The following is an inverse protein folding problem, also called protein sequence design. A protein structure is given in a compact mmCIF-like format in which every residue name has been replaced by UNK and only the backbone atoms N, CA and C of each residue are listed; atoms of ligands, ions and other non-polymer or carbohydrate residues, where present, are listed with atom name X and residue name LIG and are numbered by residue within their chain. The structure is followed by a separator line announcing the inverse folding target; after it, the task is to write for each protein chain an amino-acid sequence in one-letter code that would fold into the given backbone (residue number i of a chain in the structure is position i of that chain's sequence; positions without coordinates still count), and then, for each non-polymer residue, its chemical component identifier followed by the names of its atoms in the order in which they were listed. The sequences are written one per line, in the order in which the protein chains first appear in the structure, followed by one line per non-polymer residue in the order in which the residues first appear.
data_IF_029096008980
#
_entry.id   IF_029096008980
#
_cell.length_a   1.000
_cell.length_b   1.000
_cell.length_c   1.000
_cell.angle_alpha   90.00
_cell.angle_beta   90.00
_cell.angle_gamma   90.00
#
_symmetry.space_group_name_H-M   'P 1'
#
loop_
_entity.id
_entity.type
_entity.pdbx_description
1 polymer ?
#
# COMPACT_ATOMS: atom_id res chain seq x y z
N UNK A 1 -21.17 15.19 -16.58
CA UNK A 1 -20.85 16.53 -15.72
C UNK A 1 -19.76 15.92 -14.77
N UNK A 2 -18.42 15.26 -14.53
CA UNK A 2 -17.79 15.26 -13.99
C UNK A 2 -17.20 16.60 -12.96
N UNK A 3 -18.00 16.34 -11.60
CA UNK A 3 -17.88 16.67 -10.03
C UNK A 3 -16.62 16.26 -10.33
N UNK A 4 -15.58 17.01 -9.69
CA UNK A 4 -13.70 16.80 -9.29
C UNK A 4 -14.02 16.19 -7.94
N UNK A 5 -13.41 15.48 -7.74
CA UNK A 5 -13.69 14.79 -6.20
C UNK A 5 -12.83 15.21 -5.70
N UNK A 6 -12.98 15.76 -3.95
CA UNK A 6 -12.26 16.61 -3.25
C UNK A 6 -11.62 15.84 -2.22
N UNK A 7 -10.50 15.45 -2.15
CA UNK A 7 -9.92 14.42 -1.31
C UNK A 7 -9.65 15.08 0.14
N UNK A 8 -9.56 14.67 1.47
CA UNK A 8 -9.27 14.98 2.23
C UNK A 8 -7.76 14.61 2.87
N UNK A 9 -6.92 15.66 3.30
CA UNK A 9 -5.85 14.94 3.22
C UNK A 9 -5.23 15.52 5.26
N UNK A 10 -5.30 14.20 5.49
CA UNK A 10 -5.19 13.47 6.97
C UNK A 10 -3.67 13.53 7.30
N UNK A 11 -3.25 13.94 8.59
CA UNK A 11 -2.03 12.97 8.47
C UNK A 11 -2.20 11.19 8.49
N UNK A 12 -0.72 10.91 8.66
CA UNK A 12 -0.98 9.44 8.39
C UNK A 12 -1.27 8.97 9.76
N UNK A 13 -2.20 8.18 10.39
CA UNK A 13 -2.48 7.43 11.67
C UNK A 13 -1.85 6.00 10.93
N UNK A 14 -1.12 5.19 11.72
CA UNK A 14 -0.75 3.76 11.77
C UNK A 14 -1.49 3.21 12.62
N UNK A 15 -2.28 3.71 13.70
CA UNK A 15 -3.02 2.99 14.22
C UNK A 15 -4.21 2.49 13.70
N UNK A 16 -4.99 3.44 12.75
CA UNK A 16 -6.10 3.35 11.83
C UNK A 16 -6.34 2.72 10.66
N UNK A 17 -4.84 2.41 10.35
CA UNK A 17 -4.35 1.71 9.01
C UNK A 17 -4.83 0.21 9.05
N UNK A 18 -4.84 -0.59 10.28
CA UNK A 18 -5.96 -1.63 10.55
C UNK A 18 -7.37 -1.55 10.03
N UNK A 19 -7.73 -0.60 10.28
CA UNK A 19 -9.51 -0.27 9.93
C UNK A 19 -10.15 -0.04 8.48
N UNK A 20 -8.80 0.47 8.02
CA UNK A 20 -9.07 1.28 6.93
C UNK A 20 -9.84 0.50 5.94
N UNK A 21 -10.64 0.48 5.54
CA UNK A 21 -11.70 0.20 4.80
C UNK A 21 -11.57 0.36 3.21
N UNK A 22 -11.98 -0.46 2.29
CA UNK A 22 -11.55 -0.20 0.48
C UNK A 22 -10.49 -0.69 0.07
N UNK A 23 -9.86 0.74 -0.37
CA UNK A 23 -8.19 0.56 -1.13
C UNK A 23 -7.43 1.25 -0.39
N UNK A 24 -6.22 0.43 -0.43
CA UNK A 24 -4.88 1.31 0.56
C UNK A 24 -4.01 1.60 -0.81
N UNK A 25 -4.07 2.69 -1.14
CA UNK A 25 -2.73 2.36 -2.14
C UNK A 25 -1.26 3.48 -1.27
N UNK A 26 -0.14 2.66 -1.41
CA UNK A 26 1.12 2.43 -1.01
C UNK A 26 2.17 2.62 -1.85
N UNK A 27 2.47 3.92 -1.81
CA UNK A 27 3.72 3.81 -2.86
C UNK A 27 5.19 4.08 -1.60
N UNK A 28 6.12 2.81 -2.54
CA UNK A 28 7.48 2.79 -2.17
C UNK A 28 8.32 3.31 -2.99
N UNK A 29 9.38 4.11 -2.25
CA UNK A 29 10.64 4.79 -2.92
C UNK A 29 10.72 3.24 -4.17
N UNK A 30 11.61 4.12 -5.18
CA UNK A 30 12.37 3.37 -6.38
C UNK A 30 13.27 2.17 -5.55
N UNK A 31 14.06 2.67 -4.80
CA UNK A 31 15.31 1.90 -3.81
C UNK A 31 14.40 0.32 -2.98
N UNK A 32 12.67 0.65 -3.22
CA UNK A 32 12.42 -0.69 -2.49
C UNK A 32 12.31 -0.32 -0.78
N UNK A 33 12.86 0.85 -0.69
CA UNK A 33 12.89 1.03 1.15
C UNK A 33 10.99 0.80 1.79
N UNK A 34 11.11 0.40 2.59
CA UNK A 34 9.81 0.33 3.69
C UNK A 34 9.74 1.55 4.58
N UNK A 35 9.33 2.40 4.28
CA UNK A 35 8.85 3.60 5.72
C UNK A 35 7.58 3.24 6.53
N UNK A 36 7.63 4.32 7.73
CA UNK A 36 6.82 3.79 8.79
C UNK A 36 5.36 3.29 8.67
N UNK A 37 4.69 3.78 7.59
CA UNK A 37 3.18 3.13 7.13
C UNK A 37 3.63 1.50 6.47
N UNK A 38 4.33 1.66 5.31
CA UNK A 38 4.64 0.24 4.84
C UNK A 38 5.14 -0.53 5.77
N UNK A 39 5.86 -0.56 6.69
CA UNK A 39 6.46 -1.52 8.02
C UNK A 39 5.04 -1.93 8.53
N UNK A 40 3.92 -0.89 8.82
CA UNK A 40 3.30 -1.34 9.59
C UNK A 40 2.40 -1.49 9.00
N UNK A 41 1.76 -1.70 7.68
CA UNK A 41 0.90 -2.42 6.82
C UNK A 41 1.58 -3.94 6.57
N UNK A 42 2.94 -3.77 6.54
CA UNK A 42 3.64 -5.06 6.09
C UNK A 42 3.43 -5.99 7.37
N UNK A 43 3.74 -5.58 8.67
CA UNK A 43 3.48 -6.31 9.91
C UNK A 43 1.69 -7.20 9.80
N UNK A 44 0.92 -6.60 9.51
CA UNK A 44 -0.54 -6.26 9.48
C UNK A 44 -0.55 -7.33 8.47
N UNK A 45 -0.64 -7.42 7.48
CA UNK A 45 -0.22 -8.23 6.31
C UNK A 45 0.72 -9.52 5.83
N UNK A 46 1.27 -9.44 7.71
CA UNK A 46 1.76 -10.74 7.61
C UNK A 46 2.91 -11.05 6.79
N UNK A 47 4.00 -9.73 6.77
CA UNK A 47 5.07 -9.65 5.50
C UNK A 47 4.72 -10.29 3.94
N UNK A 48 3.86 -9.79 3.77
CA UNK A 48 3.43 -10.21 2.30
C UNK A 48 3.87 -8.81 1.50
N UNK A 49 3.97 -7.58 2.12
CA UNK A 49 4.48 -6.49 1.42
C UNK A 49 6.27 -6.73 1.26
N UNK A 50 7.07 -6.98 2.25
CA UNK A 50 8.21 -7.31 2.12
C UNK A 50 8.58 -8.44 1.12
N UNK A 51 7.89 -9.40 1.04
CA UNK A 51 7.98 -10.48 0.10
C UNK A 51 7.67 -9.89 -1.44
N UNK A 52 6.86 -8.94 -1.46
CA UNK A 52 6.49 -8.43 -2.97
C UNK A 52 7.12 -7.30 -2.97
N UNK A 53 7.62 -6.43 -2.55
CA UNK A 53 8.90 -5.53 -2.65
C UNK A 53 10.37 -6.36 -3.11
N UNK A 54 10.51 -7.08 -2.45
CA UNK A 54 11.84 -8.68 -2.70
C UNK A 54 11.22 -9.10 -4.06
N UNK A 55 10.43 -9.19 -4.63
CA UNK A 55 10.67 -9.67 -5.71
C UNK A 55 10.85 -9.47 -6.97
N UNK A 56 11.12 -10.43 -8.01
CA UNK A 56 11.86 -9.93 -9.59
C UNK A 56 10.39 -9.10 -9.82
N UNK A 57 9.14 -9.55 -9.57
CA UNK A 57 7.75 -9.10 -10.49
C UNK A 57 7.52 -7.52 -10.08
N UNK A 58 8.10 -6.80 -8.27
CA UNK A 58 7.85 -5.36 -8.55
C UNK A 58 9.45 -4.73 -8.68
N UNK A 59 10.69 -5.49 -9.14
CA UNK A 59 12.01 -5.19 -9.50
C UNK A 59 12.04 -4.57 -11.18
N UNK A 60 10.93 -5.82 -11.75
CA UNK A 60 10.47 -4.84 -13.03
C UNK A 60 9.58 -3.70 -12.98
N UNK A 61 8.73 -3.79 -12.40
CA UNK A 61 8.08 -2.65 -12.28
C UNK A 61 8.87 -1.14 -12.62
N UNK A 62 8.18 0.05 -13.60
CA UNK A 62 8.48 0.89 -13.83
C UNK A 62 7.89 1.88 -12.74
N UNK A 63 8.67 3.11 -12.48
CA UNK A 63 7.95 4.17 -11.55
C UNK A 63 6.80 4.51 -12.35
N UNK A 64 5.71 4.43 -11.52
CA UNK A 64 4.35 5.08 -11.26
C UNK A 64 3.55 3.30 -11.94
N UNK A 65 4.02 2.30 -11.79
CA UNK A 65 3.16 1.62 -11.96
C UNK A 65 2.89 0.63 -10.90
N UNK A 66 2.30 0.08 -10.68
CA UNK A 66 1.60 -0.73 -9.15
C UNK A 66 1.15 -2.11 -9.23
N UNK A 67 1.51 -2.74 -8.50
CA UNK A 67 0.90 -4.46 -8.01
C UNK A 67 -0.12 -4.44 -7.13
N UNK A 68 -0.73 -5.09 -7.18
CA UNK A 68 -2.16 -5.09 -6.42
C UNK A 68 -2.28 -6.42 -5.09
N UNK A 69 -2.23 -6.18 -4.32
CA UNK A 69 -2.82 -7.07 -3.18
C UNK A 69 -4.29 -7.39 -2.47
N UNK A 70 -4.49 -8.33 -3.22
CA UNK A 70 -6.21 -8.60 -3.13
C UNK A 70 -6.35 -9.27 -1.73
N UNK A 71 -7.01 -8.81 -0.76
CA UNK A 71 -7.24 -9.26 0.19
C UNK A 71 -6.31 -9.60 1.34
N UNK A 72 -5.42 -8.96 1.92
CA UNK A 72 -4.30 -8.99 3.06
C UNK A 72 -5.26 -9.27 4.15
N UNK A 73 -4.84 -10.58 4.54
CA UNK A 73 -5.10 -10.91 6.18
C UNK A 73 -4.33 -10.23 7.15
N UNK A 74 -5.08 -9.74 8.07
CA UNK A 74 -5.28 -8.80 9.01
C UNK A 74 -5.68 -7.10 8.70
N UNK A 75 -5.74 -6.75 7.69
CA UNK A 75 -6.83 -5.53 7.15
C UNK A 75 -8.17 -5.57 6.74
N UNK A 76 -8.93 -4.63 7.01
CA UNK A 76 -10.27 -4.47 6.80
C UNK A 76 -10.11 -4.08 5.24
N UNK A 77 -8.83 -3.55 4.73
CA UNK A 77 -9.10 -3.05 3.32
C UNK A 77 -9.08 -4.02 2.17
N UNK A 78 -10.02 -4.60 1.19
CA UNK A 78 -10.36 -5.13 0.26
C UNK A 78 -9.22 -5.17 -0.86
N UNK A 79 -8.46 -4.20 -0.93
CA UNK A 79 -6.94 -4.29 -1.65
C UNK A 79 -6.04 -3.56 -0.73
N UNK A 80 -4.35 -3.50 -1.50
CA UNK A 80 -3.31 -3.06 -1.18
C UNK A 80 -2.54 -3.12 -2.30
N UNK A 81 -2.40 -1.48 -2.61
CA UNK A 81 -2.08 -1.23 -4.10
C UNK A 81 -0.63 -0.80 -4.07
N UNK A 82 0.42 -1.41 -4.06
CA UNK A 82 1.77 -0.90 -3.79
C UNK A 82 2.26 -0.17 -5.44
N UNK A 83 2.52 0.82 -5.46
CA UNK A 83 3.03 1.53 -6.63
C UNK A 83 4.80 2.00 -6.55
N UNK A 84 5.18 1.81 -7.21
CA UNK A 84 6.81 2.33 -7.29
C UNK A 84 7.10 3.76 -8.07
#
# INVERSE_FOLDING_TARGET
MTAPLVPDFVATDLAALARAEGRIALPIAPEGRLDAGARRLDRLARGALARLAASPAFAKLKPGEASVLHFPAGLAAEALIVVK
#
